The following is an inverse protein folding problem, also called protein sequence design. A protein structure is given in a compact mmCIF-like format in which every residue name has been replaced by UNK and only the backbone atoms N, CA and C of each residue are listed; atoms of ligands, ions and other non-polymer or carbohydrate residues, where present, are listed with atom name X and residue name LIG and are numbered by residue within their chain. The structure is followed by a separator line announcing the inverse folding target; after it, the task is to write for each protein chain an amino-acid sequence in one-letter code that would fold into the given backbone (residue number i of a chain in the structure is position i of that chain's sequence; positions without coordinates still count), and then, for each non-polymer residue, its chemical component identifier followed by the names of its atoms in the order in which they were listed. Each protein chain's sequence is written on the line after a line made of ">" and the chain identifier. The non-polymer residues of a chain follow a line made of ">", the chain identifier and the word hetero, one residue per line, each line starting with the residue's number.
data_IF_054824816845
#
_entry.id   IF_054824816845
#
_cell.length_a   1.000
_cell.length_b   1.000
_cell.length_c   1.000
_cell.angle_alpha   90.00
_cell.angle_beta   90.00
_cell.angle_gamma   90.00
#
_symmetry.space_group_name_H-M   'P 1'
#
loop_
_entity.id
_entity.type
_entity.pdbx_description
1 polymer ?
#
# COMPACT_ATOMS: atom_id res chain seq x y z
N UNK A 1 -5.29 -16.70 18.56
CA UNK A 1 -6.64 -15.39 18.09
C UNK A 1 -6.30 -15.03 16.64
N UNK A 2 -7.24 -14.39 16.06
CA UNK A 2 -7.27 -13.50 14.81
C UNK A 2 -6.82 -12.47 14.85
N UNK A 3 -5.50 -11.84 14.56
CA UNK A 3 -5.23 -10.40 14.75
C UNK A 3 -5.52 -9.49 13.62
N UNK A 4 -6.24 -10.10 12.60
CA UNK A 4 -6.42 -9.72 10.70
C UNK A 4 -7.91 -8.34 11.48
N UNK A 5 -7.39 -7.27 10.76
CA UNK A 5 -8.41 -6.35 10.95
C UNK A 5 -8.81 -6.04 9.68
N UNK A 6 -9.68 -4.66 9.37
CA UNK A 6 -9.64 -4.03 8.28
C UNK A 6 -9.94 -2.39 8.82
N UNK A 7 -8.82 -1.86 8.35
CA UNK A 7 -8.78 -0.63 8.42
C UNK A 7 -9.80 0.65 7.59
N UNK A 8 -10.29 1.61 7.92
CA UNK A 8 -11.35 2.23 7.33
C UNK A 8 -10.95 3.96 7.46
N UNK A 9 -10.83 4.54 6.64
CA UNK A 9 -10.63 6.13 6.50
C UNK A 9 -10.26 7.27 4.96
N UNK A 10 -9.58 7.87 5.34
CA UNK A 10 -9.04 8.60 4.30
C UNK A 10 -7.79 8.48 3.67
N UNK A 11 -7.68 8.51 2.18
CA UNK A 11 -6.24 8.84 1.86
C UNK A 11 -6.13 10.31 1.04
N UNK A 12 -5.43 11.18 1.41
CA UNK A 12 -5.37 12.59 1.28
C UNK A 12 -4.55 12.76 0.00
N UNK A 13 -4.19 13.79 -1.15
CA UNK A 13 -2.91 14.01 -2.08
C UNK A 13 -3.34 15.26 -1.80
N UNK A 14 -1.96 16.15 -1.44
CA UNK A 14 -2.11 17.51 -1.56
C UNK A 14 -0.42 18.01 -2.34
N UNK A 15 -0.54 18.03 -3.54
CA UNK A 15 0.77 19.33 -4.54
C UNK A 15 0.38 20.64 -4.21
N UNK A 16 1.54 20.82 -3.46
CA UNK A 16 1.79 22.44 -3.06
C UNK A 16 2.32 23.03 -4.43
N UNK A 17 3.46 22.47 -5.44
CA UNK A 17 3.85 22.95 -6.01
C UNK A 17 3.87 21.94 -7.40
N UNK A 18 4.21 22.61 -9.03
CA UNK A 18 4.46 23.67 -9.50
C UNK A 18 2.86 24.58 -8.95
N UNK A 19 1.80 23.55 -9.63
CA UNK A 19 0.30 24.02 -9.39
C UNK A 19 -0.74 23.22 -8.14
N UNK A 20 -1.05 24.03 -7.49
CA UNK A 20 -1.93 23.44 -6.48
C UNK A 20 -2.88 22.71 -6.96
N UNK A 21 -2.66 21.07 -6.14
CA UNK A 21 -4.01 20.27 -6.24
C UNK A 21 -4.19 19.83 -5.03
N UNK A 22 -5.19 19.44 -4.22
CA UNK A 22 -5.70 18.86 -3.10
C UNK A 22 -6.73 17.91 -3.64
N UNK A 23 -7.20 16.49 -3.06
CA UNK A 23 -7.91 15.96 -2.94
C UNK A 23 -8.06 14.80 -2.01
N UNK A 24 -8.88 14.26 -1.24
CA UNK A 24 -9.38 13.36 -0.46
C UNK A 24 -10.36 12.59 -0.65
N UNK A 25 -10.37 11.07 -0.31
CA UNK A 25 -11.35 10.10 -0.31
C UNK A 25 -11.19 8.55 0.34
N UNK A 26 -12.43 8.51 0.80
CA UNK A 26 -12.74 7.33 1.73
C UNK A 26 -11.98 6.37 1.13
N UNK A 27 -11.59 5.84 1.83
CA UNK A 27 -10.89 4.14 1.59
C UNK A 27 -10.96 3.31 2.80
N UNK A 28 -10.85 1.65 2.48
CA UNK A 28 -10.62 1.09 3.33
C UNK A 28 -9.59 -0.49 2.64
N UNK A 29 -8.68 -0.72 4.01
CA UNK A 29 -7.71 -1.31 3.43
C UNK A 29 -8.04 -2.84 4.47
N UNK A 30 -7.26 -4.29 4.18
CA UNK A 30 -7.05 -5.36 4.28
C UNK A 30 -6.05 -5.45 5.68
N UNK A 31 -5.53 -5.21 6.84
CA UNK A 31 -5.09 -5.60 7.79
C UNK A 31 -4.88 -7.37 8.13
N UNK A 32 -3.93 -7.94 7.32
CA UNK A 32 -3.98 -9.36 7.67
C UNK A 32 -2.78 -10.07 7.66
N UNK A 33 -2.60 -10.62 9.13
CA UNK A 33 -1.45 -11.40 9.39
C UNK A 33 -1.34 -12.49 8.32
N UNK A 34 -0.30 -12.51 7.40
CA UNK A 34 0.24 -13.30 6.30
C UNK A 34 0.92 -14.89 6.84
N UNK A 35 -0.05 -15.29 7.75
CA UNK A 35 0.24 -15.99 8.46
C UNK A 35 -1.05 -17.13 8.06
N UNK A 36 -0.49 -18.60 7.43
CA UNK A 36 -1.56 -19.58 6.19
C UNK A 36 -2.70 -19.79 7.41
N UNK A 37 -2.43 -20.07 8.42
CA UNK A 37 -3.53 -20.67 9.56
C UNK A 37 -4.63 -19.41 9.63
N UNK A 38 -4.30 -18.48 9.82
CA UNK A 38 -5.42 -17.13 10.00
C UNK A 38 -5.63 -17.34 8.66
N UNK A 39 -5.25 -16.93 7.58
CA UNK A 39 -5.82 -16.83 6.64
C UNK A 39 -7.09 -17.77 5.86
N UNK A 40 -6.85 -19.38 6.41
CA UNK A 40 -8.11 -20.41 6.09
C UNK A 40 -8.63 -20.03 6.99
N UNK A 41 -8.36 -19.88 8.28
CA UNK A 41 -9.67 -18.88 9.36
C UNK A 41 -10.69 -18.04 8.62
N UNK A 42 -9.80 -17.26 8.58
CA UNK A 42 -11.10 -16.41 7.68
C UNK A 42 -11.65 -16.27 6.31
N UNK A 43 -10.68 -17.40 5.73
CA UNK A 43 -11.77 -17.83 4.60
C UNK A 43 -13.13 -18.81 4.85
N UNK A 44 -12.94 -19.60 6.13
CA UNK A 44 -13.83 -20.45 6.38
C UNK A 44 -15.12 -19.68 7.09
N UNK A 45 -14.52 -18.43 8.25
CA UNK A 45 -15.48 -17.83 8.76
C UNK A 45 -16.29 -16.31 7.99
N UNK A 46 -15.72 -15.75 7.12
CA UNK A 46 -16.42 -14.84 6.49
C UNK A 46 -16.89 -14.96 5.18
N UNK A 47 -18.09 -14.38 5.03
CA UNK A 47 -18.83 -14.74 4.30
C UNK A 47 -18.20 -14.26 2.55
N UNK A 48 -17.77 -13.21 2.48
CA UNK A 48 -17.59 -12.57 1.39
C UNK A 48 -16.11 -12.47 0.91
N UNK A 49 -15.13 -12.97 2.33
CA UNK A 49 -13.75 -12.80 1.53
C UNK A 49 -13.42 -14.71 1.78
N UNK A 50 -12.51 -14.80 0.31
CA UNK A 50 -11.53 -16.11 0.62
C UNK A 50 -9.96 -15.90 0.32
N UNK A 51 -8.97 -16.85 0.35
CA UNK A 51 -7.78 -16.71 -0.02
C UNK A 51 -7.63 -17.87 -0.74
N UNK A 52 -8.67 -18.98 -1.23
CA UNK A 52 -8.57 -19.71 -1.92
C UNK A 52 -9.23 -20.06 -3.37
N UNK A 53 -10.75 -19.84 -2.62
CA UNK A 53 -11.67 -19.90 -3.84
C UNK A 53 -12.13 -18.26 -4.56
N UNK A 54 -12.99 -18.60 -5.71
CA UNK A 54 -13.42 -17.10 -6.02
C UNK A 54 -14.60 -16.53 -4.55
N UNK A 55 -14.25 -15.20 -4.43
CA UNK A 55 -15.41 -14.62 -3.29
C UNK A 55 -15.09 -12.69 -3.79
N UNK A 56 -16.20 -12.37 -3.49
CA UNK A 56 -16.38 -11.01 -3.28
C UNK A 56 -14.88 -10.10 -3.19
N UNK A 57 -14.61 -10.51 -2.04
CA UNK A 57 -12.90 -9.90 -1.73
C UNK A 57 -12.46 -11.35 -1.53
N UNK A 58 -11.08 -11.19 -2.67
CA UNK A 58 -9.81 -12.55 -2.84
C UNK A 58 -8.63 -12.00 -2.11
N UNK A 59 -7.84 -12.71 -1.24
CA UNK A 59 -6.42 -12.66 -1.14
C UNK A 59 -6.59 -13.79 -1.72
N UNK A 60 -5.40 -13.46 -3.38
CA UNK A 60 -4.97 -14.24 -4.21
C UNK A 60 -3.39 -13.62 -4.31
N UNK A 61 -2.71 -15.25 -3.93
CA UNK A 61 -0.97 -14.98 -3.45
C UNK A 61 -0.24 -14.03 -4.74
N UNK A 62 -0.74 -14.51 -6.08
CA UNK A 62 -0.13 -13.98 -7.14
C UNK A 62 -0.11 -12.55 -7.59
N UNK A 63 -1.32 -12.14 -6.76
CA UNK A 63 -1.20 -10.59 -7.00
C UNK A 63 0.10 -9.53 -6.16
N UNK A 64 0.50 -10.40 -4.96
CA UNK A 64 1.80 -9.48 -4.37
C UNK A 64 2.87 -10.05 -4.41
N UNK A 65 3.58 -9.04 -4.12
CA UNK A 65 5.34 -9.37 -3.96
C UNK A 65 5.93 -10.73 -4.19
N UNK A 66 6.99 -11.22 -5.21
CA UNK A 66 7.71 -12.35 -5.33
C UNK A 66 7.01 -13.04 -6.20
N UNK A 67 8.14 -14.37 -6.34
CA UNK A 67 7.26 -15.34 -6.89
C UNK A 67 5.71 -16.08 -5.98
N UNK A 68 4.40 -16.68 -6.46
CA UNK A 68 3.54 -17.21 -5.96
C UNK A 68 3.53 -18.76 -5.22
N UNK A 69 4.47 -19.20 -6.06
CA UNK A 69 5.00 -20.33 -5.50
C UNK A 69 5.43 -20.67 -4.24
N UNK A 70 5.99 -18.89 -3.13
CA UNK A 70 6.57 -18.91 -2.24
C UNK A 70 5.75 -18.27 -1.42
N UNK A 71 5.56 -18.33 -0.12
CA UNK A 71 4.53 -17.46 0.84
C UNK A 71 4.87 -16.45 1.18
N UNK A 72 3.84 -15.77 1.13
CA UNK A 72 3.80 -14.32 1.18
C UNK A 72 4.73 -13.42 2.01
N UNK A 73 4.74 -13.67 3.24
CA UNK A 73 5.20 -13.54 4.90
C UNK A 73 7.28 -13.82 4.11
N UNK A 74 7.16 -15.44 3.56
CA UNK A 74 8.87 -15.62 3.30
C UNK A 74 8.98 -14.36 2.30
N UNK A 75 8.33 -14.73 1.02
CA UNK A 75 9.07 -13.63 -0.18
C UNK A 75 8.73 -12.28 0.56
N UNK A 76 7.87 -11.63 1.76
CA UNK A 76 8.70 -10.00 1.97
C UNK A 76 9.23 -10.16 2.94
N UNK A 77 10.38 -10.75 3.54
CA UNK A 77 11.17 -10.88 4.66
C UNK A 77 12.02 -11.04 4.09
N UNK A 78 12.35 -11.84 2.71
CA UNK A 78 13.43 -12.10 1.79
C UNK A 78 13.53 -10.55 1.25
N UNK A 79 12.75 -10.20 0.42
CA UNK A 79 13.01 -8.91 -0.13
C UNK A 79 13.28 -7.99 1.08
N UNK A 80 12.69 -7.31 2.25
CA UNK A 80 13.32 -6.79 3.10
C UNK A 80 14.51 -7.23 3.78
N UNK A 81 14.93 -8.23 3.85
CA UNK A 81 16.54 -8.65 4.24
C UNK A 81 17.40 -8.18 3.37
N UNK A 82 16.81 -8.46 2.17
CA UNK A 82 18.29 -8.04 0.67
C UNK A 82 18.12 -6.40 0.69
N UNK A 83 17.14 -5.68 1.30
CA UNK A 83 16.91 -4.20 1.14
C UNK A 83 17.75 -3.51 2.40
N UNK A 84 18.15 -4.43 3.76
CA UNK A 84 18.14 -4.10 5.09
C UNK A 84 19.86 -4.70 4.83
N UNK A 85 20.43 -4.24 3.79
CA UNK A 85 21.99 -4.79 3.92
C UNK A 85 21.92 -6.19 3.83
N UNK A 86 21.11 -7.28 3.64
CA UNK A 86 21.43 -8.48 3.92
C UNK A 86 21.10 -9.05 5.10
N UNK A 87 20.99 -8.27 5.78
CA UNK A 87 20.90 -8.76 7.88
C UNK A 87 19.66 -9.53 7.35
N UNK A 88 19.77 -10.84 7.86
CA UNK A 88 18.36 -11.62 7.95
C UNK A 88 17.11 -11.20 9.20
N UNK A 89 15.89 -10.71 8.44
CA UNK A 89 15.05 -10.25 9.56
C UNK A 89 14.06 -11.80 9.45
N UNK A 90 13.57 -11.66 10.87
CA UNK A 90 12.46 -12.58 11.21
C UNK A 90 11.76 -11.95 12.18
N UNK A 91 10.17 -12.30 12.03
CA UNK A 91 9.17 -11.96 12.77
C UNK A 91 7.80 -12.52 11.80
N UNK A 92 6.71 -11.80 12.50
CA UNK A 92 5.11 -11.96 11.57
C UNK A 92 5.36 -10.50 11.21
N UNK A 93 4.53 -11.34 9.34
CA UNK A 93 4.45 -10.11 8.12
C UNK A 93 2.98 -9.89 8.63
N UNK A 94 2.60 -8.79 8.43
CA UNK A 94 1.19 -8.15 8.61
C UNK A 94 1.49 -7.24 6.99
N UNK A 95 -0.09 -7.10 5.80
CA UNK A 95 -0.32 -6.86 5.26
C UNK A 95 -1.30 -5.46 5.26
N UNK A 96 -0.80 -4.42 5.09
CA UNK A 96 -1.81 -3.55 5.05
C UNK A 96 -2.22 -3.24 3.09
N UNK A 97 -3.08 -3.49 2.74
CA UNK A 97 -3.30 -3.29 1.47
C UNK A 97 -5.00 -3.49 0.58
N UNK A 98 -4.94 -3.88 -0.54
CA UNK A 98 -6.11 -3.71 -1.41
C UNK A 98 -6.10 -5.07 -1.41
N UNK A 99 -7.61 -6.04 -1.50
CA UNK A 99 -7.35 -6.97 -1.84
C UNK A 99 -8.20 -7.35 -3.59
N UNK A 100 -7.76 -8.58 -4.12
CA UNK A 100 -8.65 -8.36 -5.14
C UNK A 100 -10.69 -8.60 -4.97
N UNK A 101 -11.04 -7.77 -5.95
CA UNK A 101 -12.92 -7.21 -5.96
C UNK A 101 -13.12 -7.74 -7.05
N UNK A 102 -14.32 -8.55 -7.00
CA UNK A 102 -15.09 -8.61 -8.00
C UNK A 102 -14.12 -9.25 -9.34
N UNK A 103 -13.21 -10.30 -8.63
CA UNK A 103 -11.96 -10.39 -9.26
C UNK A 103 -11.30 -9.81 -10.19
N UNK A 104 -11.21 -8.50 -9.89
CA UNK A 104 -10.27 -7.43 -10.39
C UNK A 104 -9.33 -6.79 -9.59
N UNK A 105 -8.35 -6.37 -9.48
CA UNK A 105 -7.20 -6.23 -8.72
C UNK A 105 -6.46 -5.38 -9.27
N UNK A 106 -6.11 -4.04 -8.39
CA UNK A 106 -4.81 -2.95 -8.43
C UNK A 106 -5.16 -2.47 -7.70
N UNK A 107 -3.97 -2.02 -6.97
CA UNK A 107 -3.34 -1.28 -6.12
C UNK A 107 -2.42 -0.81 -5.87
N UNK A 108 -2.06 0.91 -6.17
CA UNK A 108 -1.34 1.45 -5.69
C UNK A 108 -0.04 1.77 -5.20
N UNK A 109 -0.19 0.99 -3.83
CA UNK A 109 0.97 0.40 -2.94
C UNK A 109 0.32 -0.24 -1.95
N UNK A 110 0.92 -1.52 -1.70
CA UNK A 110 0.88 -2.24 -0.83
C UNK A 110 1.99 -2.05 0.20
N UNK A 111 1.35 -2.32 1.77
CA UNK A 111 2.31 -1.89 2.60
C UNK A 111 2.42 -3.09 3.64
N UNK A 112 3.69 -3.65 3.56
CA UNK A 112 3.87 -5.14 4.73
C UNK A 112 5.12 -4.61 6.08
N UNK A 113 4.13 -4.78 7.04
CA UNK A 113 5.21 -4.25 8.07
C UNK A 113 5.80 -5.74 8.84
N UNK A 114 6.51 -5.45 9.70
CA UNK A 114 7.59 -6.63 10.16
C UNK A 114 7.33 -6.38 11.70
N UNK A 115 6.54 -7.05 12.21
CA UNK A 115 6.86 -7.59 13.92
C UNK A 115 7.87 -8.34 14.18
N UNK A 116 8.40 -7.51 15.30
CA UNK A 116 9.50 -8.91 15.85
C UNK A 116 9.03 -9.42 17.22
N UNK A 117 9.86 -10.06 17.78
CA UNK A 117 9.25 -11.10 18.49
C UNK A 117 8.70 -10.20 19.97
N UNK A 118 9.24 -9.26 20.29
CA UNK A 118 8.38 -8.50 21.31
C UNK A 118 7.29 -7.57 21.14
N UNK A 119 6.96 -8.07 19.77
CA UNK A 119 5.45 -7.34 19.48
C UNK A 119 5.59 -5.87 18.65
N UNK A 120 6.94 -5.55 18.75
CA UNK A 120 7.09 -4.01 18.08
C UNK A 120 7.19 -4.00 16.63
N UNK A 121 6.62 -3.13 15.98
CA UNK A 121 6.62 -3.00 14.39
C UNK A 121 7.86 -2.50 14.33
N UNK A 122 8.97 -3.12 13.42
CA UNK A 122 10.47 -2.01 13.35
C UNK A 122 10.89 -2.08 11.64
N UNK A 123 9.57 -2.65 10.79
CA UNK A 123 10.29 -2.31 9.52
C UNK A 123 8.82 -2.00 9.03
N UNK A 124 8.61 -1.33 7.93
CA UNK A 124 7.43 -1.24 6.43
C UNK A 124 8.70 -1.43 5.64
N UNK A 125 7.56 -2.28 4.61
CA UNK A 125 8.12 -2.06 2.95
C UNK A 125 6.93 -2.09 2.19
N UNK A 126 6.84 -0.49 1.29
CA UNK A 126 6.32 0.09 0.65
C UNK A 126 6.55 -0.66 -0.95
N UNK A 127 5.30 -1.85 -1.24
CA UNK A 127 5.37 -2.31 -2.35
C UNK A 127 4.87 -1.26 -3.78
N UNK A 128 5.23 -0.11 -4.76
CA UNK A 128 4.69 1.01 -5.01
C UNK A 128 4.56 0.26 -6.02
N UNK A 129 3.56 0.44 -7.22
CA UNK A 129 3.07 0.03 -8.54
C UNK A 129 2.61 1.13 -9.97
N UNK A 130 3.39 1.31 -10.39
CA UNK A 130 2.93 2.21 -11.36
C UNK A 130 1.66 2.01 -12.80
N UNK A 131 1.27 2.62 -13.01
CA UNK A 131 0.15 2.21 -13.89
C UNK A 131 -0.13 3.80 -15.00
N UNK A 132 0.44 3.43 -16.70
CA UNK A 132 0.19 1.82 -17.32
C UNK A 132 1.14 0.80 -17.19
N UNK A 133 2.31 1.05 -16.89
CA UNK A 133 3.04 0.08 -16.97
C UNK A 133 3.74 -0.85 -16.43
N UNK A 134 2.32 -1.39 -15.23
CA UNK A 134 2.64 -2.43 -13.80
C UNK A 134 3.69 -2.38 -13.91
N UNK A 135 4.70 -1.63 -13.44
CA UNK A 135 6.44 -1.86 -12.95
C UNK A 135 5.96 -1.70 -11.40
N UNK A 136 6.82 -2.35 -10.15
CA UNK A 136 6.44 -2.51 -9.26
C UNK A 136 8.33 -1.89 -8.77
N UNK A 137 7.86 -1.41 -7.48
CA UNK A 137 9.26 -0.86 -7.02
C UNK A 137 9.18 -0.81 -5.26
N UNK A 138 10.04 -1.12 -4.45
CA UNK A 138 10.02 -1.44 -3.14
C UNK A 138 10.87 -0.67 -2.09
N UNK A 139 10.32 0.17 -1.56
CA UNK A 139 10.70 1.35 -0.47
C UNK A 139 10.86 0.55 1.31
N UNK A 140 12.24 0.14 1.47
CA UNK A 140 11.78 -0.08 2.96
C UNK A 140 12.20 0.66 4.26
N UNK A 141 11.24 1.13 4.93
CA UNK A 141 11.64 2.01 6.13
C UNK A 141 11.45 1.01 7.45
N UNK A 142 12.87 1.73 8.16
CA UNK A 142 12.80 1.26 9.34
C UNK A 142 12.12 2.23 10.31
N UNK A 143 11.34 1.74 11.15
CA UNK A 143 9.88 3.03 11.44
C UNK A 143 10.44 3.33 13.13
N UNK A 144 11.95 3.00 13.38
CA UNK A 144 12.43 3.67 14.52
C UNK A 144 13.43 4.97 14.25
N UNK A 145 13.88 4.77 12.90
CA UNK A 145 14.31 6.05 12.39
C UNK A 145 13.73 6.88 11.34
N UNK A 146 12.84 5.99 10.64
CA UNK A 146 11.65 6.65 9.05
C UNK A 146 12.95 7.84 8.54
N UNK A 147 14.12 7.02 7.88
CA UNK A 147 15.39 7.87 7.32
C UNK A 147 14.31 8.22 6.04
N UNK A 148 15.19 9.75 6.10
CA UNK A 148 14.77 10.15 4.40
C UNK A 148 15.66 8.88 3.44
N UNK A 149 14.15 8.86 2.48
CA UNK A 149 14.82 8.03 1.08
C UNK A 149 14.60 8.51 -0.46
N UNK A 150 15.64 8.47 -1.31
CA UNK A 150 15.65 9.02 -2.52
C UNK A 150 14.14 8.55 -3.35
N UNK A 151 13.76 9.51 -4.13
CA UNK A 151 12.34 8.45 -5.44
C UNK A 151 13.22 7.63 -5.97
N UNK A 152 13.34 6.81 -6.23
CA UNK A 152 13.89 5.82 -7.40
C UNK A 152 12.62 5.50 -7.84
N UNK A 153 11.50 5.87 -7.99
CA UNK A 153 10.18 5.53 -8.86
C UNK A 153 9.19 5.92 -9.34
N UNK A 154 9.30 6.60 -10.63
CA UNK A 154 8.56 6.99 -11.34
C UNK A 154 6.71 6.56 -11.13
N UNK A 155 6.36 6.95 -10.11
CA UNK A 155 4.92 6.54 -10.27
C UNK A 155 3.53 7.52 -10.63
N UNK A 156 4.25 8.71 -10.85
CA UNK A 156 3.34 9.86 -11.67
C UNK A 156 4.10 10.52 -12.73
N UNK A 157 3.52 10.92 -13.94
CA UNK A 157 4.46 11.62 -14.57
C UNK A 157 4.11 13.24 -14.21
N UNK A 158 3.42 13.97 -13.14
CA UNK A 158 3.59 14.97 -12.92
C UNK A 158 4.49 15.04 -11.22
N UNK A 159 5.36 14.38 -11.52
CA UNK A 159 6.08 14.81 -9.98
C UNK A 159 7.70 13.94 -10.92
N UNK A 160 8.26 15.07 -10.68
CA UNK A 160 10.02 14.80 -10.84
C UNK A 160 10.57 13.69 -10.18
N UNK A 161 12.05 13.28 -10.91
CA UNK A 161 12.30 12.30 -10.29
C UNK A 161 13.79 12.85 -9.11
N UNK A 162 13.97 13.51 -9.04
CA UNK A 162 14.63 14.46 -7.93
C UNK A 162 14.35 14.41 -6.97
N UNK A 163 13.57 13.80 -6.05
CA UNK A 163 12.76 14.40 -5.21
C UNK A 163 13.37 13.30 -3.86
N UNK A 164 13.35 13.67 -2.73
CA UNK A 164 13.64 12.92 -1.15
C UNK A 164 12.11 12.77 -0.62
N UNK A 165 12.15 11.27 -0.07
CA UNK A 165 10.51 10.77 0.34
C UNK A 165 11.02 11.09 2.17
N UNK A 166 10.64 11.71 2.50
CA UNK A 166 10.34 11.77 4.19
C UNK A 166 8.78 10.99 4.83
N UNK A 167 9.15 10.25 5.39
CA UNK A 167 8.01 9.14 6.10
C UNK A 167 7.80 9.94 7.36
N UNK A 168 6.59 9.91 7.95
CA UNK A 168 5.72 9.52 9.03
C UNK A 168 4.61 9.12 9.25
N UNK A 169 5.11 7.65 9.71
CA UNK A 169 4.12 6.45 10.13
C UNK A 169 3.94 6.43 11.82
N UNK A 170 3.11 5.99 12.03
CA UNK A 170 2.52 5.69 13.58
C UNK A 170 2.81 4.46 13.63
N UNK A 171 3.00 3.34 14.49
CA UNK A 171 3.12 2.13 15.30
C UNK A 171 1.36 2.06 14.52
N UNK A 172 1.35 0.71 13.91
CA UNK A 172 0.10 -0.01 13.72
C UNK A 172 -0.84 -0.19 14.93
N UNK A 173 -1.93 0.64 15.20
CA UNK A 173 -2.89 0.66 16.27
C UNK A 173 -4.15 0.97 15.95
N UNK A 174 -4.83 0.88 17.38
CA UNK A 174 -6.62 1.40 16.73
C UNK A 174 -6.35 2.34 15.67
N UNK A 175 -5.33 3.33 15.75
CA UNK A 175 -5.45 4.06 15.21
C UNK A 175 -4.15 4.22 13.80
N UNK A 176 -3.83 4.40 12.49
CA UNK A 176 -2.95 4.29 11.54
C UNK A 176 -2.76 5.60 11.15
N UNK A 177 -1.47 6.40 10.95
CA UNK A 177 -1.59 7.32 10.03
C UNK A 177 -0.20 7.07 9.12
N UNK A 178 -0.31 7.10 7.87
CA UNK A 178 1.38 6.89 7.27
C UNK A 178 1.22 8.34 6.10
N UNK A 179 2.27 8.98 6.09
CA UNK A 179 2.59 10.24 4.94
C UNK A 179 4.01 9.96 5.10
N UNK A 180 3.89 10.73 3.59
CA UNK A 180 5.10 10.69 2.26
C UNK A 180 5.11 11.89 2.10
N UNK A 181 5.79 12.70 2.24
CA UNK A 181 5.88 14.24 1.63
C UNK A 181 7.22 14.06 0.64
N UNK A 182 6.91 14.78 -0.47
CA UNK A 182 7.98 14.64 -1.48
C UNK A 182 8.99 16.15 -1.06
N UNK A 183 10.20 15.92 -0.55
CA UNK A 183 11.04 17.10 -0.79
C UNK A 183 11.76 17.50 -1.94
N UNK A 184 12.45 18.47 -2.28
CA UNK A 184 13.54 18.91 -2.81
C UNK A 184 14.03 20.20 -2.27
N UNK A 185 14.20 21.33 -2.54
CA UNK A 185 14.45 22.46 -1.40
C UNK A 185 13.64 22.63 -0.63
N UNK A 186 11.98 22.49 -0.79
CA UNK A 186 10.59 22.93 -0.22
C UNK A 186 10.11 21.53 -0.63
N UNK A 187 9.05 21.43 0.26
CA UNK A 187 7.53 20.26 0.36
C UNK A 187 7.27 20.69 -0.90
N UNK A 188 6.84 20.13 -1.89
CA UNK A 188 6.09 19.75 -3.09
C UNK A 188 4.92 19.16 -3.44
N UNK A 189 4.98 17.94 -2.48
CA UNK A 189 3.75 17.00 -2.53
C UNK A 189 3.64 15.90 -0.83
N UNK A 190 2.61 15.86 -0.64
CA UNK A 190 1.87 15.45 0.30
C UNK A 190 0.86 13.84 0.13
N UNK A 191 1.25 13.07 0.47
CA UNK A 191 0.45 11.79 0.40
C UNK A 191 -0.13 10.84 1.59
N UNK A 192 -0.75 10.61 2.03
CA UNK A 192 -0.86 9.88 3.43
C UNK A 192 -2.46 9.39 3.69
N UNK A 193 -2.53 8.35 4.48
CA UNK A 193 -3.57 7.99 4.91
C UNK A 193 -3.97 8.39 6.57
N UNK A 194 -5.17 7.96 6.84
CA UNK A 194 -5.45 8.06 8.22
C UNK A 194 -6.55 7.46 8.40
N UNK A 195 -6.47 5.91 9.09
CA UNK A 195 -7.05 4.69 9.48
C UNK A 195 -7.51 4.57 10.40
N UNK A 196 -8.76 3.97 10.95
CA UNK A 196 -9.15 3.72 11.97
C UNK A 196 -9.44 2.07 11.88
N UNK A 197 -8.52 1.14 12.80
CA UNK A 197 -8.95 -0.32 12.90
C UNK A 197 -10.08 -0.76 13.44
N UNK A 198 -10.76 -1.36 12.67
CA UNK A 198 -11.65 -2.39 12.93
C UNK A 198 -11.51 -3.97 12.50
N UNK A 199 -12.60 -4.91 14.00
CA UNK A 199 -12.59 -6.37 13.80
C UNK A 199 -13.15 -6.30 11.92
N UNK A 200 -11.96 -7.61 11.27
CA UNK A 200 -12.26 -8.08 10.24
C UNK A 200 -13.50 -9.68 10.47
N UNK A 201 -14.62 -9.02 11.01
CA UNK A 201 -16.18 -9.70 11.02
C UNK A 201 -17.31 -9.21 9.63
N UNK A 202 -17.99 -10.52 9.79
CA UNK A 202 -19.11 -10.15 8.66
C UNK A 202 -19.51 -8.81 8.71
N UNK A 203 -20.02 -8.36 9.69
CA UNK A 203 -20.60 -6.90 9.72
C UNK A 203 -19.63 -5.89 8.75
N UNK A 204 -18.47 -5.67 9.95
CA UNK A 204 -17.69 -4.38 9.31
C UNK A 204 -17.13 -5.03 7.70
N UNK A 205 -16.79 -5.89 7.39
CA UNK A 205 -16.37 -6.62 5.84
C UNK A 205 -17.89 -5.83 5.11
N UNK A 206 -19.46 -6.06 5.18
CA UNK A 206 -20.66 -5.96 4.50
C UNK A 206 -20.78 -4.60 4.73
N UNK A 207 -20.30 -3.60 5.88
CA UNK A 207 -20.64 -2.69 5.77
C UNK A 207 -19.47 -1.36 4.68
N UNK A 208 -17.98 -1.87 4.86
CA UNK A 208 -17.19 -1.62 3.52
C UNK A 208 -17.43 -1.62 2.43
N UNK A 209 -18.16 -3.10 1.81
CA UNK A 209 -18.89 -3.67 0.74
C UNK A 209 -19.92 -2.30 0.49
N UNK A 210 -20.34 -2.14 1.28
CA UNK A 210 -21.95 -1.50 0.98
C UNK A 210 -21.64 -0.16 0.72
N UNK A 211 -20.53 0.74 1.48
CA UNK A 211 -19.98 2.02 1.23
C UNK A 211 -18.75 1.87 0.29
N UNK A 212 -18.44 1.07 -0.71
CA UNK A 212 -17.83 1.00 -1.35
C UNK A 212 -17.23 -0.18 -1.97
N UNK A 213 -18.34 -0.53 -3.14
CA UNK A 213 -18.78 -1.72 -3.74
C UNK A 213 -17.34 -2.71 -4.18
N UNK A 214 -16.61 -1.48 -4.87
CA UNK A 214 -15.23 -2.04 -5.87
C UNK A 214 -14.16 -0.60 -5.26
N UNK A 215 -13.21 -0.98 -4.25
CA UNK A 215 -11.86 -0.05 -4.24
C UNK A 215 -11.03 -0.49 -5.22
N UNK A 216 -11.01 -0.81 -5.94
CA UNK A 216 -10.82 -1.09 -7.30
C UNK A 216 -10.67 0.06 -8.31
N UNK A 217 -12.01 -0.47 -8.73
CA UNK A 217 -12.42 0.47 -9.44
C UNK A 217 -12.74 1.74 -8.90
N UNK A 218 -12.59 2.13 -8.00
CA UNK A 218 -12.91 3.98 -7.31
C UNK A 218 -11.58 4.30 -7.41
N UNK A 219 -10.31 3.56 -6.78
CA UNK A 219 -9.01 4.07 -7.00
C UNK A 219 -8.64 3.83 -8.76
N UNK A 220 -8.83 3.29 -9.45
CA UNK A 220 -8.54 3.21 -10.92
C UNK A 220 -9.29 4.89 -11.52
N UNK A 221 -10.59 5.06 -11.03
CA UNK A 221 -11.17 6.14 -12.11
C UNK A 221 -11.06 7.34 -11.27
N UNK A 222 -10.41 7.27 -9.85
CA UNK A 222 -9.75 8.17 -9.70
C UNK A 222 -8.65 8.80 -9.91
N UNK A 223 -7.53 7.74 -10.06
CA UNK A 223 -6.07 8.32 -11.04
C UNK A 223 -6.38 8.71 -12.54
N UNK A 224 -7.28 8.10 -13.27
CA UNK A 224 -7.47 8.85 -14.36
C UNK A 224 -7.98 9.66 -14.58
N UNK A 225 -9.41 10.28 -13.49
CA UNK A 225 -10.00 11.64 -13.25
C UNK A 225 -9.23 12.72 -12.72
N UNK A 226 -8.39 12.71 -11.64
CA UNK A 226 -7.28 13.46 -11.29
C UNK A 226 -6.18 13.36 -12.14
N UNK A 227 -6.10 12.69 -13.15
CA UNK A 227 -4.79 12.81 -14.19
C UNK A 227 -5.07 13.70 -15.05
N UNK A 228 -6.61 13.54 -15.63
CA UNK A 228 -7.28 14.21 -16.55
C UNK A 228 -7.50 15.95 -16.17
N UNK A 229 -7.63 16.20 -14.60
CA UNK A 229 -8.00 17.21 -13.75
C UNK A 229 -6.53 18.20 -14.03
N UNK A 230 -5.60 17.38 -13.87
CA UNK A 230 -3.69 17.95 -13.76
C UNK A 230 -3.66 18.80 -15.21
N UNK A 231 -4.08 17.35 -16.36
CA UNK A 231 -3.87 17.56 -17.86
C UNK A 231 -4.56 19.31 -18.13
N UNK A 232 -5.87 19.23 -18.06
CA UNK A 232 -6.66 20.61 -17.64
C UNK A 232 -5.67 21.30 -17.06
N UNK A 233 -5.57 21.64 -16.22
CA UNK A 233 -4.54 22.54 -15.32
C UNK A 233 -3.31 22.84 -15.98
N UNK A 234 -3.01 21.85 -17.45
CA UNK A 234 -1.75 22.41 -17.84
C UNK A 234 -0.07 22.24 -16.88
N UNK A 235 -0.53 21.22 -15.97
CA UNK A 235 0.53 20.60 -14.89
C UNK A 235 1.33 19.94 -16.26
N UNK A 236 3.13 20.79 -15.16
CA UNK A 236 3.79 20.16 -16.69
C UNK A 236 4.13 18.31 -16.64
N UNK A 237 4.41 17.71 -17.58
CA UNK A 237 4.57 16.41 -17.67
C UNK A 237 5.80 15.99 -17.93
N UNK A 238 6.40 15.22 -17.17
CA UNK A 238 8.10 14.39 -17.10
C UNK A 238 7.49 13.14 -17.45
N UNK A 239 8.73 12.89 -18.73
CA UNK A 239 8.32 11.62 -19.45
C UNK A 239 8.98 10.73 -18.48
N UNK A 240 8.55 9.31 -18.78
CA UNK A 240 8.40 8.03 -17.96
C UNK A 240 10.26 7.30 -18.66
N UNK A 241 11.38 7.49 -17.50
CA UNK A 241 12.17 7.43 -17.98
C UNK A 241 12.07 5.93 -18.95
N UNK A 242 13.18 5.92 -20.15
CA UNK A 242 13.21 4.47 -20.59
C UNK A 242 13.83 3.68 -19.37
N UNK A 243 13.02 2.61 -19.25
CA UNK A 243 13.52 1.19 -18.58
C UNK A 243 15.08 1.28 -18.01
N UNK A 244 15.98 1.71 -17.42
CA UNK A 244 17.52 0.82 -17.34
C UNK A 244 16.48 -0.46 -16.55
N UNK A 245 16.99 -1.55 -17.36
CA UNK A 245 16.86 -2.56 -16.42
C UNK A 245 17.56 -2.81 -15.15
N UNK A 246 16.74 -2.76 -13.90
CA UNK A 246 17.31 -3.21 -12.83
C UNK A 246 16.81 -4.63 -13.18
N UNK A 247 18.31 -5.77 -12.56
CA UNK A 247 18.20 -6.99 -12.81
C UNK A 247 17.90 -7.33 -11.22
#
# INVERSE_FOLDING_TARGET
>A
MIESAIYKGKVYHQRFMPTQHKFDYDIYLFWLKLERGELETLSSTLKHFSAKKKARVRFKREDYLGDPSIPLNQAVLDRMSKLNGGTRLEGDVFMLGQLRMWGLYFSPVNFYYLRNKEGTFTHLLAEVSNTPWNERHHYLVNLATQDDTPKAFHVSPFNPMDMTYQWSISQPSTRLSLAMDCVREDKEFSAGINLTKFTLDNANLSTALKRIPSMTLKTMAGIYWHALKLLLKRTPLYTHPKKSQEQ
#
